data_IF_223555502943
#
_entry.id   IF_223555502943
#
_cell.length_a   1.000
_cell.length_b   1.000
_cell.length_c   1.000
_cell.angle_alpha   90.00
_cell.angle_beta   90.00
_cell.angle_gamma   90.00
#
_symmetry.space_group_name_H-M   'P 1'
#
loop_
_entity.id
_entity.type
_entity.pdbx_description
1 polymer ?
#
# COMPACT_ATOMS: atom_id res chain seq x y z
N UNK A 1 17.03 -3.90 5.44
CA UNK A 1 16.61 -5.47 5.47
C UNK A 1 15.40 -5.35 4.99
N UNK A 2 14.30 -4.83 4.26
CA UNK A 2 13.12 -5.38 3.69
C UNK A 2 12.88 -6.57 3.57
N UNK A 3 11.64 -7.19 4.46
CA UNK A 3 11.70 -9.00 4.40
C UNK A 3 10.53 -8.42 2.54
N UNK A 4 11.25 -8.91 1.28
CA UNK A 4 10.44 -9.22 0.26
C UNK A 4 9.73 -7.96 -0.39
N UNK A 5 11.23 -7.24 -1.17
CA UNK A 5 10.72 -6.01 -2.07
C UNK A 5 9.24 -6.67 -3.61
N UNK A 6 9.24 -7.93 -3.45
CA UNK A 6 8.29 -8.69 -4.17
C UNK A 6 7.44 -8.98 -3.22
N UNK A 7 7.02 -8.60 -2.30
CA UNK A 7 5.74 -9.36 -1.51
C UNK A 7 4.55 -8.51 -1.60
N UNK A 8 3.64 -8.80 -2.10
CA UNK A 8 2.36 -8.26 -2.61
C UNK A 8 1.07 -8.08 -1.12
N UNK A 9 0.99 -6.85 -0.66
CA UNK A 9 -0.26 -6.51 0.68
C UNK A 9 -1.29 -7.00 0.33
N UNK A 10 -2.39 -7.73 0.10
CA UNK A 10 -3.73 -7.29 0.10
C UNK A 10 -4.02 -6.05 1.03
N UNK A 11 -5.47 -5.44 0.21
CA UNK A 11 -6.15 -4.17 0.85
C UNK A 11 -6.32 -4.71 2.37
N UNK A 12 -6.50 -5.60 2.51
CA UNK A 12 -7.21 -6.07 3.98
C UNK A 12 -6.44 -6.41 4.70
N UNK A 13 -4.74 -7.31 4.05
CA UNK A 13 -3.75 -7.09 5.43
C UNK A 13 -3.45 -5.67 6.02
N UNK A 14 -2.95 -4.86 4.39
CA UNK A 14 -2.85 -3.41 5.21
C UNK A 14 -3.74 -3.03 5.84
N UNK A 15 -5.22 -2.72 5.82
CA UNK A 15 -6.36 -2.16 6.53
C UNK A 15 -6.03 -2.78 8.15
N UNK A 16 -6.06 -4.15 8.52
CA UNK A 16 -5.55 -4.91 9.91
C UNK A 16 -3.90 -4.39 10.68
N UNK A 17 -3.27 -4.27 9.11
CA UNK A 17 -1.85 -3.84 10.11
C UNK A 17 -1.86 -2.22 10.27
N UNK A 18 -2.26 -1.61 9.97
CA UNK A 18 -2.51 -0.04 10.03
C UNK A 18 -2.99 0.20 10.02
N UNK A 19 -4.49 0.29 10.10
CA UNK A 19 -5.48 1.28 10.52
C UNK A 19 -6.77 0.85 11.55
N UNK A 20 -7.64 1.23 12.15
CA UNK A 20 -8.05 1.01 13.12
C UNK A 20 -9.45 0.23 12.64
N UNK A 21 -9.82 -0.52 13.57
CA UNK A 21 -11.25 -1.28 12.96
C UNK A 21 -12.44 -0.31 12.59
N UNK A 22 -12.35 0.89 13.03
CA UNK A 22 -13.46 1.39 12.23
C UNK A 22 -13.04 2.18 11.12
N UNK A 23 -12.15 1.75 10.44
CA UNK A 23 -11.67 2.27 8.94
C UNK A 23 -12.32 0.88 7.96
N UNK A 24 -12.69 1.28 6.89
CA UNK A 24 -12.90 0.47 5.65
C UNK A 24 -11.98 0.66 5.16
N UNK A 25 -11.82 -0.54 4.00
CA UNK A 25 -11.11 -1.45 3.17
C UNK A 25 -11.12 0.48 2.34
N UNK A 26 -11.48 1.06 1.40
CA UNK A 26 -11.99 2.31 0.96
C UNK A 26 -10.82 3.17 1.34
N UNK A 27 -10.41 3.30 2.81
CA UNK A 27 -9.64 3.87 3.21
C UNK A 27 -8.08 3.56 3.05
N UNK A 28 -7.76 2.72 2.76
CA UNK A 28 -6.33 2.09 2.25
C UNK A 28 -6.32 2.70 1.00
N UNK A 29 -6.72 2.86 -0.08
CA UNK A 29 -6.64 3.40 -1.25
C UNK A 29 -6.89 5.22 -0.95
N UNK A 30 -7.27 5.78 -0.66
CA UNK A 30 -7.42 6.89 -0.41
C UNK A 30 -5.72 7.12 0.54
N UNK A 31 -5.47 6.88 1.33
CA UNK A 31 -3.72 7.01 1.97
C UNK A 31 -2.74 6.16 1.06
N UNK A 32 -3.17 5.49 0.19
CA UNK A 32 -2.16 5.17 -1.20
C UNK A 32 -1.92 6.56 -1.74
N UNK A 33 -2.97 7.17 -2.16
CA UNK A 33 -3.13 7.89 -3.10
C UNK A 33 -2.28 9.43 -2.78
N UNK A 34 -2.59 9.65 -1.17
CA UNK A 34 -2.33 10.45 -0.63
C UNK A 34 -0.33 10.50 -0.69
N UNK A 35 0.10 9.34 0.33
CA UNK A 35 1.28 8.54 -0.12
C UNK A 35 1.96 9.14 -1.47
N UNK A 36 1.58 8.42 -2.43
CA UNK A 36 1.79 8.93 -4.16
C UNK A 36 1.94 10.26 -4.11
N UNK A 37 1.21 10.95 -3.80
CA UNK A 37 1.45 12.61 -3.99
C UNK A 37 2.19 13.47 -2.82
N UNK A 38 2.45 13.01 -1.90
CA UNK A 38 3.66 13.75 -0.95
C UNK A 38 4.94 13.34 -0.99
N UNK A 39 4.98 11.80 -1.79
CA UNK A 39 6.29 11.01 -2.38
C UNK A 39 6.17 11.53 -3.79
N UNK A 40 7.70 10.39 -3.70
CA UNK A 40 7.17 9.73 -5.34
C UNK A 40 6.62 8.59 -5.55
N UNK A 41 5.75 8.50 -6.90
CA UNK A 41 4.90 7.65 -6.85
C UNK A 41 5.26 6.35 -6.66
N UNK A 42 6.70 6.25 -7.63
CA UNK A 42 7.14 4.54 -7.55
C UNK A 42 7.15 4.11 -6.38
N UNK A 43 6.86 4.78 -5.03
CA UNK A 43 7.16 4.41 -3.76
C UNK A 43 6.43 3.10 -3.24
N UNK A 44 5.58 3.16 -3.91
CA UNK A 44 4.09 2.21 -3.59
C UNK A 44 3.70 1.61 -5.43
N UNK A 45 3.69 0.65 -5.53
CA UNK A 45 2.72 -0.30 -7.16
C UNK A 45 1.59 -0.76 -6.66
N UNK A 46 0.92 -0.69 -7.87
CA UNK A 46 -0.35 -1.41 -7.90
C UNK A 46 -0.20 -2.96 -8.85
N UNK A 47 -0.57 -3.84 -7.34
CA UNK A 47 -0.16 -5.20 -8.47
C UNK A 47 -2.13 -5.34 -8.55
N UNK A 48 -2.43 -5.21 -10.20
CA UNK A 48 -3.98 -5.59 -10.03
C UNK A 48 -4.57 -7.06 -9.81
N UNK A 49 -5.43 -6.25 -9.19
CA UNK A 49 -6.32 -7.63 -8.50
C UNK A 49 -5.94 -8.68 -7.30
N UNK A 50 -4.41 -7.64 -6.87
CA UNK A 50 -4.23 -8.53 -5.41
C UNK A 50 -3.94 -7.46 -4.11
N UNK A 51 -3.45 -6.24 -4.75
CA UNK A 51 -2.95 -4.51 -3.83
C UNK A 51 -2.09 -4.20 -4.22
N UNK A 52 -1.10 -4.36 -2.88
CA UNK A 52 0.09 -3.07 -3.36
C UNK A 52 1.39 -3.48 -2.69
N UNK A 53 2.40 -3.33 -3.32
CA UNK A 53 4.15 -3.70 -3.05
C UNK A 53 4.55 -2.43 -2.55
N UNK A 54 6.26 -2.55 -1.96
CA UNK A 54 6.89 -1.26 -2.24
C UNK A 54 7.46 -1.15 -3.79
N UNK A 55 7.46 -0.35 -4.03
CA UNK A 55 8.38 0.14 -5.26
C UNK A 55 9.57 0.15 -5.27
N UNK A 56 10.57 0.37 -5.92
CA UNK A 56 11.59 0.91 -6.29
C UNK A 56 11.83 2.48 -6.51
N UNK A 57 11.83 3.34 -6.28
CA UNK A 57 12.36 4.64 -6.52
C UNK A 57 13.52 4.71 -7.08
N UNK A 58 14.02 5.43 -8.02
CA UNK A 58 15.37 5.47 -9.23
C UNK A 58 15.92 6.21 -8.27
#
# INVERSE_FOLDING_TARGET
>A
MSASPERVFSREEILRGVFSSADGVGTVDTYVHYIRRKTTPEMIDTVRGRGYRAGDPA
#
